data_IF_254529809719
#
_entry.id   IF_254529809719
#
_cell.length_a   1.000
_cell.length_b   1.000
_cell.length_c   1.000
_cell.angle_alpha   90.00
_cell.angle_beta   90.00
_cell.angle_gamma   90.00
#
_symmetry.space_group_name_H-M   'P 1'
#
loop_
_entity.id
_entity.type
_entity.pdbx_description
1 polymer ?
#
# COMPACT_ATOMS: atom_id res chain seq x y z
N UNK A 1 -15.74 25.71 -12.38
CA UNK A 1 -15.16 24.40 -11.28
C UNK A 1 -14.27 23.55 -11.99
N UNK A 2 -13.69 23.33 -11.21
CA UNK A 2 -12.59 22.97 -11.68
C UNK A 2 -12.33 21.28 -12.44
N UNK A 3 -12.33 21.00 -13.74
CA UNK A 3 -12.13 19.98 -14.42
C UNK A 3 -10.86 19.65 -14.85
N UNK A 4 -9.63 20.06 -13.98
CA UNK A 4 -8.25 19.77 -14.57
C UNK A 4 -7.39 19.13 -13.53
N UNK A 5 -7.60 19.15 -12.20
CA UNK A 5 -6.67 18.81 -11.43
C UNK A 5 -6.58 17.20 -10.91
N UNK A 6 -7.63 16.24 -11.44
CA UNK A 6 -7.34 15.00 -11.46
C UNK A 6 -6.04 14.51 -11.62
N UNK A 7 -5.44 14.70 -13.12
CA UNK A 7 -4.44 14.09 -13.82
C UNK A 7 -3.36 14.81 -12.91
N UNK A 8 -3.25 15.91 -13.20
CA UNK A 8 -1.77 16.83 -12.41
C UNK A 8 -1.55 16.17 -10.86
N UNK A 9 -2.74 16.05 -10.02
CA UNK A 9 -2.63 15.20 -8.69
C UNK A 9 -2.23 14.13 -9.13
N UNK A 10 -2.17 12.97 -9.80
CA UNK A 10 -1.72 12.01 -10.00
C UNK A 10 -0.07 11.56 -10.71
N UNK A 11 -0.63 12.91 -11.31
CA UNK A 11 1.37 12.61 -11.78
C UNK A 11 2.16 13.44 -10.82
N UNK A 12 2.08 14.23 -9.78
CA UNK A 12 2.45 14.78 -9.12
C UNK A 12 2.93 13.52 -8.01
N UNK A 13 1.88 12.48 -7.36
CA UNK A 13 1.91 11.85 -6.42
C UNK A 13 2.91 10.76 -7.28
N UNK A 14 2.44 10.21 -8.50
CA UNK A 14 2.91 8.95 -9.20
C UNK A 14 4.67 9.34 -9.46
N UNK A 15 5.18 10.58 -9.91
CA UNK A 15 6.47 11.04 -9.76
C UNK A 15 7.14 11.00 -8.37
N UNK A 16 6.43 11.86 -7.55
CA UNK A 16 6.91 11.87 -6.25
C UNK A 16 7.23 10.31 -5.31
N UNK A 17 6.29 9.25 -5.74
CA UNK A 17 6.51 7.95 -5.28
C UNK A 17 7.32 7.29 -6.45
N UNK A 18 7.39 7.56 -7.28
CA UNK A 18 8.59 7.24 -8.12
C UNK A 18 10.08 7.33 -8.46
N UNK A 19 10.20 8.85 -7.26
CA UNK A 19 11.56 9.09 -7.42
C UNK A 19 12.00 8.39 -6.17
N UNK A 20 11.56 7.95 -5.25
CA UNK A 20 11.74 7.12 -4.15
C UNK A 20 12.41 5.79 -4.22
N UNK A 21 13.44 4.91 -3.73
CA UNK A 21 13.77 3.56 -3.97
C UNK A 21 12.54 2.36 -3.14
N UNK A 22 12.32 1.52 -4.09
CA UNK A 22 11.37 0.82 -3.05
C UNK A 22 11.87 -0.71 -3.51
N UNK A 23 11.54 -1.54 -2.77
CA UNK A 23 12.37 -3.10 -2.97
C UNK A 23 10.53 -3.99 -3.93
N UNK A 24 9.26 -3.83 -3.43
CA UNK A 24 8.58 -4.66 -3.45
C UNK A 24 6.99 -3.62 -4.18
N UNK A 25 6.53 -4.01 -5.00
CA UNK A 25 5.03 -3.61 -4.94
C UNK A 25 4.41 -4.92 -4.69
N UNK A 26 3.22 -4.89 -3.58
CA UNK A 26 2.48 -5.71 -3.21
C UNK A 26 1.39 -5.52 -3.12
N UNK A 27 0.17 -6.71 -3.70
CA UNK A 27 -1.31 -6.83 -3.54
C UNK A 27 -2.05 -7.30 -2.60
N UNK A 28 -2.52 -7.05 -1.91
CA UNK A 28 -3.33 -7.86 -0.83
C UNK A 28 -4.67 -7.87 -0.99
N UNK A 29 -5.39 -9.04 -1.41
CA UNK A 29 -6.48 -9.07 -1.63
C UNK A 29 -7.04 -9.93 0.10
N UNK A 30 -8.38 -9.83 0.70
CA UNK A 30 -8.78 -10.66 1.60
C UNK A 30 -9.68 -11.64 1.28
N UNK A 31 -9.29 -12.41 2.38
CA UNK A 31 -9.83 -14.06 1.78
C UNK A 31 -11.43 -13.69 2.71
N UNK A 32 -11.93 -12.51 2.96
CA UNK A 32 -13.59 -12.11 3.67
C UNK A 32 -13.45 -10.59 2.83
N UNK A 33 -14.78 -10.46 3.04
CA UNK A 33 -14.93 -8.63 2.65
C UNK A 33 -14.85 -7.84 3.87
N UNK A 34 -13.45 -7.12 3.69
CA UNK A 34 -13.14 -6.15 4.33
C UNK A 34 -13.77 -4.36 3.76
N UNK A 35 -14.33 -4.24 4.89
CA UNK A 35 -15.04 -2.68 4.40
C UNK A 35 -14.04 -1.36 4.75
N UNK A 36 -14.31 -0.52 3.94
CA UNK A 36 -13.32 0.68 4.44
C UNK A 36 -12.13 0.66 5.45
N UNK A 37 -13.56 1.21 6.56
CA UNK A 37 -12.97 1.46 8.26
C UNK A 37 -11.95 0.21 8.83
N UNK A 38 -12.59 -1.06 8.54
CA UNK A 38 -11.87 -2.30 8.79
C UNK A 38 -10.08 -2.18 8.05
N UNK A 39 -10.21 -2.16 7.06
CA UNK A 39 -8.95 -1.94 6.02
C UNK A 39 -8.66 -1.45 6.31
N UNK A 40 -8.34 0.41 6.91
CA UNK A 40 -7.58 1.62 7.17
C UNK A 40 -7.35 0.82 8.61
N UNK A 41 -7.83 0.20 9.88
CA UNK A 41 -7.69 -0.34 10.62
C UNK A 41 -6.71 -1.12 10.88
N UNK A 42 -6.45 -1.95 10.00
CA UNK A 42 -5.47 -3.25 9.52
C UNK A 42 -4.61 -2.41 9.00
N UNK A 43 -4.83 -1.55 8.30
CA UNK A 43 -3.00 -0.76 7.68
C UNK A 43 -2.60 -0.13 8.77
N UNK A 44 -2.96 0.34 9.68
CA UNK A 44 -2.78 1.29 10.70
C UNK A 44 -2.18 -0.02 12.07
N UNK A 45 -2.88 -0.55 11.89
CA UNK A 45 -2.09 -2.04 12.68
C UNK A 45 -0.98 -2.26 12.23
N UNK A 46 -1.02 -2.60 10.75
CA UNK A 46 0.53 -2.98 10.06
C UNK A 46 1.68 -2.30 10.01
N UNK A 47 1.19 -0.87 9.94
CA UNK A 47 2.30 0.37 10.26
C UNK A 47 2.92 0.19 11.64
N UNK A 48 2.25 0.02 12.58
CA UNK A 48 2.66 -0.43 14.12
C UNK A 48 3.58 -1.49 14.08
N UNK A 49 3.03 -2.58 13.33
CA UNK A 49 3.71 -3.80 13.13
C UNK A 49 5.50 -3.63 12.94
N UNK A 50 5.13 -2.94 11.22
CA UNK A 50 6.21 -2.86 10.93
C UNK A 50 7.50 -1.76 12.16
N UNK A 51 6.80 -0.59 12.55
CA UNK A 51 7.69 -0.15 13.74
C UNK A 51 8.09 -0.52 14.81
N UNK A 52 7.90 -1.60 14.97
CA UNK A 52 7.98 -2.56 16.07
C UNK A 52 9.07 -3.73 16.08
N UNK A 53 9.50 -4.15 14.50
CA UNK A 53 9.66 -5.19 13.53
C UNK A 53 11.28 -4.66 12.96
N UNK A 54 10.98 -3.28 12.58
CA UNK A 54 11.63 -3.18 11.97
C UNK A 54 12.46 -1.61 11.73
N UNK A 55 13.88 -1.70 12.11
CA UNK A 55 15.02 -0.63 12.23
C UNK A 55 14.91 0.70 10.73
N UNK A 56 14.81 0.23 9.70
CA UNK A 56 14.57 0.81 8.71
C UNK A 56 14.00 0.15 7.89
N UNK A 57 13.08 1.07 7.23
CA UNK A 57 12.04 0.84 6.28
C UNK A 57 10.81 2.17 5.86
N UNK A 58 10.32 1.52 4.64
CA UNK A 58 9.16 2.79 4.06
C UNK A 58 8.32 1.93 3.55
N UNK A 59 6.71 2.48 3.69
CA UNK A 59 6.11 1.85 3.20
C UNK A 59 4.71 3.12 3.05
N UNK A 60 4.19 2.78 1.77
CA UNK A 60 3.55 3.62 1.00
C UNK A 60 1.55 2.22 0.89
N UNK A 61 1.05 2.86 1.12
CA UNK A 61 -0.15 2.09 1.06
C UNK A 61 -1.80 2.79 0.75
N UNK A 62 -2.49 1.93 -0.30
CA UNK A 62 -3.26 2.63 -0.59
C UNK A 62 -4.64 1.40 -0.85
N UNK A 63 -5.23 1.45 -0.03
CA UNK A 63 -6.68 0.90 0.09
C UNK A 63 -7.79 1.27 -1.57
N UNK A 64 -8.32 0.19 -1.85
CA UNK A 64 -9.02 0.29 -3.42
C UNK A 64 -10.46 -0.67 -2.94
N UNK A 65 -11.99 -0.15 -3.59
CA UNK A 65 -13.08 -1.04 -3.68
C UNK A 65 -12.26 -1.99 -4.48
N UNK A 66 -12.68 -3.30 -4.84
CA UNK A 66 -13.13 -4.18 -6.24
C UNK A 66 -14.15 -3.96 -7.14
N UNK A 67 -13.65 -4.61 -8.19
CA UNK A 67 -14.58 -4.02 -9.12
C UNK A 67 -16.24 -4.07 -8.70
N UNK A 68 -16.34 -5.04 -8.03
CA UNK A 68 -17.98 -5.53 -7.45
C UNK A 68 -18.32 -4.47 -6.18
N UNK A 69 -17.31 -3.52 -5.99
CA UNK A 69 -17.55 -3.01 -4.53
C UNK A 69 -17.84 -2.93 -3.37
N UNK A 70 -18.05 -4.36 -2.93
CA UNK A 70 -18.57 -4.96 -1.71
C UNK A 70 -17.14 -5.00 -0.67
N UNK A 71 -16.22 -5.08 -1.23
CA UNK A 71 -14.68 -5.47 -0.92
C UNK A 71 -13.75 -4.18 -1.15
N UNK A 72 -12.89 -4.54 0.01
CA UNK A 72 -11.63 -3.50 -0.61
C UNK A 72 -10.34 -4.44 -0.35
N UNK A 73 -9.19 -3.83 -1.32
CA UNK A 73 -8.43 -4.70 -1.69
C UNK A 73 -7.18 -3.60 -1.18
N UNK A 74 -6.03 -3.97 -1.07
CA UNK A 74 -4.77 -3.21 -0.89
C UNK A 74 -3.56 -2.93 -1.86
N UNK A 75 -2.83 -2.24 -2.72
CA UNK A 75 -1.53 -1.95 -3.10
C UNK A 75 -0.51 -1.09 -2.05
N UNK A 76 0.53 -1.51 -1.88
CA UNK A 76 1.29 -1.44 -1.05
C UNK A 76 3.05 -1.55 -1.94
N UNK A 77 3.51 0.37 -1.56
CA UNK A 77 4.94 0.08 -1.87
C UNK A 77 6.24 -0.31 -0.97
N UNK A 78 6.55 -0.96 -1.12
CA UNK A 78 7.92 -1.60 0.15
C UNK A 78 9.10 -1.32 0.00
N UNK A 79 9.82 -0.69 0.87
CA UNK A 79 11.33 -0.69 1.24
C UNK A 79 11.61 -1.47 2.71
N UNK A 80 12.97 -1.92 2.57
CA UNK A 80 13.57 -2.98 3.68
C UNK A 80 13.62 -3.96 3.84
N UNK A 81 14.46 -3.98 4.24
CA UNK A 81 15.31 -5.47 4.50
C UNK A 81 14.51 -6.21 5.53
N UNK A 82 13.43 -7.51 5.07
CA UNK A 82 12.72 -8.61 6.22
C UNK A 82 11.43 -8.06 5.99
N UNK A 83 11.00 -6.88 5.00
CA UNK A 83 9.55 -6.09 5.24
C UNK A 83 8.63 -7.38 4.91
N UNK A 84 8.96 -7.73 3.45
CA UNK A 84 8.21 -8.96 3.35
C UNK A 84 7.88 -10.25 3.66
N UNK A 85 8.27 -10.24 5.10
CA UNK A 85 8.50 -11.63 5.89
C UNK A 85 7.41 -10.57 6.86
N UNK A 86 8.33 -10.11 7.19
CA UNK A 86 7.28 -8.73 8.29
C UNK A 86 5.89 -8.59 8.32
N UNK A 87 5.69 -8.30 6.86
CA UNK A 87 4.03 -8.11 6.36
C UNK A 87 3.17 -9.55 6.06
N UNK A 88 3.88 -10.60 5.29
CA UNK A 88 3.04 -11.84 5.64
C UNK A 88 2.63 -12.17 6.65
N UNK A 89 3.65 -12.39 7.91
CA UNK A 89 3.40 -12.86 9.31
C UNK A 89 2.65 -12.33 9.61
N UNK A 90 2.51 -11.18 9.72
CA UNK A 90 1.25 -9.83 10.16
C UNK A 90 -0.16 -10.74 9.71
N UNK A 91 -0.22 -10.45 8.02
CA UNK A 91 -1.58 -11.08 7.26
C UNK A 91 -1.54 -12.55 7.75
N UNK A 92 -0.87 -13.25 7.96
CA UNK A 92 -1.05 -14.80 8.18
C UNK A 92 -1.45 -15.32 9.44
N UNK A 93 -0.80 -14.12 10.30
CA UNK A 93 -1.63 -14.07 12.31
C UNK A 93 -2.82 -13.99 12.22
N UNK A 94 -3.07 -12.43 11.46
CA UNK A 94 -4.08 -12.26 11.46
C UNK A 94 -5.55 -13.41 10.95
N UNK A 95 -4.89 -14.39 10.67
CA UNK A 95 -6.05 -14.84 9.25
C UNK A 95 -6.63 -14.08 8.11
N UNK A 96 -5.98 -13.02 8.22
CA UNK A 96 -6.53 -12.22 6.89
C UNK A 96 -6.85 -12.42 5.35
N UNK A 97 -4.93 -13.62 5.31
CA UNK A 97 -4.98 -14.21 3.95
C UNK A 97 -4.77 -15.16 3.65
N UNK A 98 -4.17 -15.57 2.76
CA UNK A 98 -3.38 -17.38 2.30
C UNK A 98 -2.40 -16.64 1.22
N UNK A 99 -1.52 -17.88 1.27
CA UNK A 99 -0.27 -17.56 0.03
C UNK A 99 -1.01 -17.07 -1.48
N UNK A 100 -2.04 -17.54 -2.21
CA UNK A 100 -2.72 -17.12 -2.91
C UNK A 100 -3.43 -15.53 -3.28
N UNK A 101 -3.69 -14.93 -1.90
CA UNK A 101 -4.22 -13.52 -1.73
C UNK A 101 -3.33 -12.73 -1.45
N UNK A 102 -1.97 -12.58 -1.12
CA UNK A 102 -0.85 -11.85 -1.29
C UNK A 102 0.15 -11.76 -2.20
N UNK A 103 0.93 -10.95 -3.12
CA UNK A 103 1.83 -11.17 -3.92
C UNK A 103 2.57 -10.33 -3.44
N UNK A 104 3.83 -10.38 -3.84
CA UNK A 104 5.41 -9.21 -4.09
C UNK A 104 5.93 -9.60 -5.03
N UNK A 105 5.85 -8.12 -5.74
CA UNK A 105 6.50 -8.31 -7.30
C UNK A 105 8.07 -7.23 -6.79
N UNK A 106 9.18 -7.79 -7.25
CA UNK A 106 9.99 -6.78 -7.14
C UNK A 106 9.73 -5.18 -8.08
N UNK A 107 10.28 -3.93 -7.21
CA UNK A 107 9.82 -3.03 -7.57
C UNK A 107 10.78 -2.80 -9.17
N UNK A 108 9.89 -2.40 -10.09
CA UNK A 108 10.51 -2.02 -11.10
C UNK A 108 10.19 -0.20 -11.45
N UNK A 109 10.84 0.47 -11.61
CA UNK A 109 10.30 2.14 -11.70
C UNK A 109 9.59 1.98 -13.17
N UNK A 110 10.48 1.55 -14.46
CA UNK A 110 9.22 1.46 -14.96
C UNK A 110 8.16 0.67 -15.79
N UNK A 111 7.82 0.13 -15.00
CA UNK A 111 6.18 -0.89 -14.45
C UNK A 111 5.35 -0.06 -14.29
N UNK A 112 5.88 1.34 -13.93
CA UNK A 112 4.39 2.56 -13.30
C UNK A 112 4.01 1.83 -12.25
N UNK A 113 4.71 1.02 -11.15
CA UNK A 113 3.66 0.59 -10.07
C UNK A 113 3.28 2.16 -9.34
N UNK A 114 4.29 3.01 -9.37
CA UNK A 114 3.97 4.47 -8.61
C UNK A 114 2.99 4.91 -9.09
N UNK A 115 2.45 5.19 -10.33
CA UNK A 115 1.39 5.75 -10.86
C UNK A 115 0.18 4.98 -11.01
N UNK A 116 0.34 3.31 -10.73
CA UNK A 116 -0.53 3.03 -10.54
C UNK A 116 -1.56 3.24 -9.36
N UNK A 117 -0.38 2.86 -8.08
CA UNK A 117 -0.90 3.35 -6.81
C UNK A 117 -1.30 4.90 -6.44
N UNK A 118 -1.31 5.58 -6.81
CA UNK A 118 -1.58 6.53 -7.46
C UNK A 118 -3.14 7.45 -8.25
N UNK A 119 -3.42 6.18 -9.06
CA UNK A 119 -4.96 6.85 -9.65
C UNK A 119 -5.93 6.99 -9.12
N UNK A 120 -6.09 6.25 -8.05
CA UNK A 120 -7.14 6.41 -7.36
C UNK A 120 -7.24 7.30 -5.78
N UNK A 121 -6.36 8.40 -5.34
CA UNK A 121 -6.26 9.09 -4.71
C UNK A 121 -6.99 10.00 -4.15
N UNK A 122 -7.72 10.67 -5.17
CA UNK A 122 -8.98 11.31 -4.78
C UNK A 122 -9.86 10.53 -5.09
N UNK A 123 -10.40 9.51 -5.32
CA UNK A 123 -11.59 8.51 -5.16
C UNK A 123 -12.30 8.98 -3.70
N UNK A 124 -13.89 9.17 -3.78
CA UNK A 124 -14.06 8.80 -2.62
C UNK A 124 -13.68 7.75 -1.77
N UNK A 125 -13.91 7.49 -0.84
CA UNK A 125 -13.73 6.18 0.19
C UNK A 125 -12.55 5.36 -0.04
N UNK A 126 -11.46 5.96 -0.33
CA UNK A 126 -10.12 5.65 -0.17
C UNK A 126 -8.81 5.97 0.87
N UNK A 127 -8.54 4.92 1.29
CA UNK A 127 -7.76 5.67 2.65
C UNK A 127 -6.42 5.12 1.98
N UNK A 128 -5.51 6.31 2.60
CA UNK A 128 -3.92 5.35 1.59
C UNK A 128 -3.18 6.16 3.08
N UNK A 129 -2.04 5.77 3.10
CA UNK A 129 -1.00 6.17 4.40
C UNK A 129 0.68 5.61 3.96
N UNK A 130 1.47 6.83 4.90
CA UNK A 130 3.10 6.52 4.87
C UNK A 130 3.32 6.36 5.75
N UNK A 131 4.04 5.24 5.95
CA UNK A 131 4.56 5.11 7.15
C UNK A 131 6.36 4.77 6.75
N UNK A 132 7.27 4.84 7.90
CA UNK A 132 8.59 5.01 8.07
C UNK A 132 9.21 4.89 8.95
N UNK A 133 10.39 3.91 9.32
CA UNK A 133 11.13 4.57 10.87
C UNK A 133 11.81 5.56 10.94
N UNK A 134 12.11 6.53 11.76
CA UNK A 134 13.12 7.92 11.60
C UNK A 134 13.83 8.01 11.21
N UNK A 135 15.08 6.31 11.30
CA UNK A 135 16.45 6.61 10.17
C UNK A 135 16.32 6.63 8.77
N UNK A 136 14.81 6.44 8.55
CA UNK A 136 14.24 6.47 6.99
C UNK A 136 14.30 7.67 6.63
N UNK A 137 15.53 8.35 5.44
CA UNK A 137 15.18 9.81 5.20
C UNK A 137 14.01 9.46 3.77
N UNK A 138 12.98 10.59 3.94
CA UNK A 138 11.96 10.70 3.06
C UNK A 138 12.41 11.31 1.91
#
# INVERSE_FOLDING_TARGET
MYKGRTGELVKCWGNWLGDREWNYFSTITYKHDIKPQRNEKIMLELETCLDKNLNNYTMFWIMEHTTNGYQTHNHLLLKGIGIKEVVNDFLFKKKLVNKKFIRHYDYHSEQGASYYVSKYIRSQNIEYGIAYSENSKL
#
